data_IF_335630213593
#
_entry.id   IF_335630213593
#
_cell.length_a   1.000
_cell.length_b   1.000
_cell.length_c   1.000
_cell.angle_alpha   90.00
_cell.angle_beta   90.00
_cell.angle_gamma   90.00
#
_symmetry.space_group_name_H-M   'P 1'
#
loop_
_entity.id
_entity.type
_entity.pdbx_description
1 polymer ?
#
# COMPACT_ATOMS: atom_id res chain seq x y z
N UNK A 1 16.16 4.29 2.82
CA UNK A 1 15.97 4.60 1.15
C UNK A 1 14.26 5.12 1.76
N UNK A 2 13.80 5.73 0.57
CA UNK A 2 12.72 6.40 0.86
C UNK A 2 10.90 6.14 0.22
N UNK A 3 10.12 6.76 1.12
CA UNK A 3 8.60 6.82 0.57
C UNK A 3 8.26 8.13 0.25
N UNK A 4 7.63 8.13 -1.25
CA UNK A 4 6.92 9.53 -1.24
C UNK A 4 5.34 9.10 -1.47
N UNK A 5 4.09 9.56 -0.68
CA UNK A 5 3.04 9.35 -0.54
C UNK A 5 2.61 10.98 -1.49
N UNK A 6 1.49 10.89 -2.70
CA UNK A 6 0.93 12.25 -3.02
C UNK A 6 -0.17 11.58 -3.34
N UNK A 7 -1.33 12.28 -2.26
CA UNK A 7 -2.67 12.64 -2.38
C UNK A 7 -3.16 13.38 -3.67
N UNK A 8 -3.94 12.16 -4.70
CA UNK A 8 -4.20 12.42 -5.85
C UNK A 8 -5.72 13.31 -5.74
N UNK A 9 -6.50 12.86 -4.92
CA UNK A 9 -7.96 13.28 -4.52
C UNK A 9 -8.06 14.09 -3.53
N UNK A 10 -8.83 14.29 -2.89
CA UNK A 10 -9.06 14.08 -1.40
C UNK A 10 -9.65 13.40 -1.06
N UNK A 11 -9.82 12.05 -1.06
CA UNK A 11 -10.49 10.77 -0.90
C UNK A 11 -9.71 9.56 -0.36
N UNK A 12 -9.01 8.62 -1.78
CA UNK A 12 -9.24 7.62 -1.47
C UNK A 12 -7.82 7.06 -2.42
N UNK A 13 -7.20 8.32 -3.32
CA UNK A 13 -6.55 7.63 -4.49
C UNK A 13 -5.05 8.14 -3.95
N UNK A 14 -4.44 7.82 -3.88
CA UNK A 14 -2.60 7.77 -3.17
C UNK A 14 -2.31 7.43 -4.77
N UNK A 15 -0.64 7.79 -4.56
CA UNK A 15 0.53 7.96 -5.95
C UNK A 15 1.68 7.51 -4.69
N UNK A 16 1.93 6.23 -4.33
CA UNK A 16 3.02 5.87 -3.47
C UNK A 16 4.18 5.69 -4.35
N UNK A 17 5.62 6.45 -4.01
CA UNK A 17 6.58 6.30 -4.80
C UNK A 17 7.63 5.33 -3.92
N UNK A 18 8.34 4.48 -4.25
CA UNK A 18 9.46 3.99 -3.19
C UNK A 18 10.41 3.85 -4.09
N UNK A 19 11.87 3.92 -3.25
CA UNK A 19 13.19 4.44 -3.90
C UNK A 19 13.70 3.67 -2.94
N UNK A 20 15.29 3.26 -3.73
CA UNK A 20 16.22 2.70 -2.85
C UNK A 20 17.01 4.00 -2.10
N UNK A 21 18.02 4.44 -1.69
CA UNK A 21 19.06 5.41 -1.19
C UNK A 21 19.61 5.88 -2.05
N UNK A 22 19.97 7.09 -1.95
CA UNK A 22 20.90 8.11 -3.06
C UNK A 22 22.49 7.41 -2.97
N UNK A 23 23.01 6.92 -1.82
CA UNK A 23 23.95 6.48 -1.53
C UNK A 23 24.40 5.21 -2.08
N UNK A 24 23.60 4.47 -2.85
CA UNK A 24 23.23 2.70 -3.59
C UNK A 24 23.20 3.50 -5.18
N UNK A 25 22.90 5.02 -5.44
CA UNK A 25 22.89 5.41 -6.85
C UNK A 25 24.56 5.85 -7.10
N UNK A 26 25.14 6.04 -6.68
CA UNK A 26 26.26 6.81 -6.44
C UNK A 26 27.13 5.88 -7.86
N UNK A 27 26.88 4.37 -8.05
CA UNK A 27 27.38 3.67 -9.14
C UNK A 27 27.30 3.67 -10.40
N UNK A 28 25.48 4.04 -10.68
CA UNK A 28 25.15 4.60 -11.77
C UNK A 28 24.76 5.83 -12.84
N UNK A 29 25.99 5.53 -13.44
CA UNK A 29 26.11 6.48 -14.70
C UNK A 29 25.31 6.92 -15.31
N UNK A 30 24.19 6.26 -15.50
CA UNK A 30 22.94 6.97 -16.63
C UNK A 30 21.64 5.78 -16.55
N UNK A 31 20.54 7.02 -15.98
CA UNK A 31 19.37 6.40 -16.13
C UNK A 31 18.56 6.51 -14.82
N UNK A 32 17.08 7.16 -14.74
CA UNK A 32 16.45 7.58 -13.84
C UNK A 32 16.17 6.31 -12.63
N UNK A 33 16.89 6.41 -11.25
CA UNK A 33 16.54 5.91 -9.79
C UNK A 33 15.48 4.72 -10.27
N UNK A 34 15.30 3.42 -10.04
CA UNK A 34 14.83 2.47 -10.21
C UNK A 34 13.61 2.58 -8.94
N UNK A 35 12.14 3.34 -9.82
CA UNK A 35 11.53 3.64 -8.22
C UNK A 35 10.00 2.70 -8.52
N UNK A 36 9.61 1.79 -7.58
CA UNK A 36 8.57 1.11 -7.72
C UNK A 36 7.30 2.29 -7.23
N UNK A 37 6.34 2.14 -8.30
CA UNK A 37 5.26 3.33 -8.02
C UNK A 37 3.73 2.45 -7.74
N UNK A 38 3.05 2.80 -6.76
CA UNK A 38 1.78 2.21 -6.31
C UNK A 38 0.78 2.90 -6.32
N UNK A 39 -0.71 2.81 -7.20
CA UNK A 39 -1.78 3.81 -7.37
C UNK A 39 -2.70 2.80 -6.30
N UNK A 40 -3.04 3.61 -5.42
CA UNK A 40 -3.96 2.85 -4.73
C UNK A 40 -5.51 3.51 -5.15
N UNK A 41 -6.37 2.46 -5.35
CA UNK A 41 -7.90 3.27 -5.26
C UNK A 41 -8.61 4.39 -5.88
N UNK A 42 -8.12 4.13 -7.45
CA UNK A 42 -8.37 5.51 -8.40
C UNK A 42 -9.37 5.95 -8.84
N UNK A 43 -9.85 7.17 -8.22
CA UNK A 43 -11.02 7.43 -8.51
C UNK A 43 -10.63 9.31 -8.94
N UNK A 44 -10.56 9.44 -10.16
CA UNK A 44 -9.84 10.85 -10.63
C UNK A 44 -11.00 11.75 -10.61
N UNK A 45 -12.31 11.22 -11.29
CA UNK A 45 -13.71 12.33 -11.99
C UNK A 45 -14.96 11.42 -11.52
N UNK A 46 -15.94 12.19 -12.06
CA UNK A 46 -17.26 11.50 -12.60
C UNK A 46 -18.18 11.52 -11.28
N UNK A 47 -19.28 11.17 -11.23
CA UNK A 47 -20.18 10.96 -10.10
C UNK A 47 -20.20 9.29 -10.28
N UNK A 48 -19.95 8.42 -9.46
CA UNK A 48 -20.16 7.28 -8.17
C UNK A 48 -21.37 6.84 -7.96
N UNK A 49 -22.27 6.12 -8.03
CA UNK A 49 -23.44 5.30 -7.97
C UNK A 49 -23.18 4.21 -6.90
N UNK A 50 -23.22 4.90 -5.32
CA UNK A 50 -22.60 2.69 -4.32
C UNK A 50 -24.47 2.36 -3.99
N UNK A 51 -24.30 1.43 -4.09
CA UNK A 51 -25.36 0.22 -3.93
C UNK A 51 -26.76 0.14 -4.83
N UNK A 52 -27.07 -0.59 -4.86
CA UNK A 52 -28.56 -1.10 -5.48
C UNK A 52 -30.03 -1.45 -4.79
N UNK A 53 -29.75 -1.08 -3.71
CA UNK A 53 -31.19 -0.60 -3.28
C UNK A 53 -31.81 0.59 -2.37
N UNK A 54 -30.76 1.13 -2.05
CA UNK A 54 -30.99 2.95 -2.11
C UNK A 54 -30.64 3.73 -2.12
N UNK A 55 -30.22 3.99 -3.59
CA UNK A 55 -29.25 4.62 -4.63
C UNK A 55 -28.44 5.76 -3.64
N UNK A 56 -27.43 6.00 -3.22
CA UNK A 56 -26.54 6.89 -2.72
C UNK A 56 -25.40 7.22 -4.10
N UNK A 57 -25.79 8.35 -4.42
CA UNK A 57 -24.41 8.90 -5.17
C UNK A 57 -23.20 9.67 -5.06
N UNK A 58 -22.28 9.80 -5.00
CA UNK A 58 -20.80 10.21 -4.62
C UNK A 58 -20.47 10.98 -5.57
N UNK A 59 -19.95 12.30 -5.58
CA UNK A 59 -18.65 12.93 -6.37
C UNK A 59 -18.17 13.88 -5.18
N UNK A 60 -17.07 14.27 -6.43
CA UNK A 60 -15.66 14.98 -5.65
C UNK A 60 -16.40 16.26 -5.23
N UNK A 61 -16.12 16.77 -4.21
CA UNK A 61 -16.25 18.25 -4.09
C UNK A 61 -15.07 18.82 -4.43
N UNK A 62 -14.24 18.55 -4.34
CA UNK A 62 -12.79 19.02 -4.45
C UNK A 62 -12.25 18.44 -6.16
N UNK A 63 -11.89 18.95 -7.04
CA UNK A 63 -10.88 18.01 -8.04
C UNK A 63 -9.93 17.38 -7.72
N UNK A 64 -9.48 16.36 -8.47
CA UNK A 64 -8.69 15.89 -8.32
C UNK A 64 -7.20 16.82 -8.95
N UNK A 65 -6.06 16.53 -8.50
CA UNK A 65 -5.04 17.04 -9.04
C UNK A 65 -4.15 16.37 -10.40
N UNK A 66 -5.25 15.71 -11.10
CA UNK A 66 -4.91 15.06 -12.07
C UNK A 66 -6.00 14.77 -12.93
N UNK A 67 -6.42 14.53 -13.84
CA UNK A 67 -7.82 14.59 -14.60
C UNK A 67 -7.60 13.19 -15.31
N UNK A 68 -6.04 12.54 -15.53
CA UNK A 68 -6.42 11.43 -16.59
C UNK A 68 -4.68 10.79 -15.73
N UNK A 69 -4.78 9.56 -16.28
CA UNK A 69 -3.43 8.72 -15.64
C UNK A 69 -2.32 8.96 -16.44
N UNK A 70 -2.23 9.58 -17.62
CA UNK A 70 -1.66 10.23 -18.50
C UNK A 70 -0.36 10.64 -17.72
N UNK A 71 -1.26 11.74 -16.67
CA UNK A 71 -0.49 13.02 -16.20
C UNK A 71 0.62 12.41 -15.41
N UNK A 72 0.56 11.54 -14.84
CA UNK A 72 1.67 11.07 -14.09
C UNK A 72 3.01 10.57 -14.82
N UNK A 73 3.72 11.01 -13.89
CA UNK A 73 5.58 11.17 -14.86
C UNK A 73 5.64 9.45 -16.00
N UNK A 74 5.41 8.96 -14.52
CA UNK A 74 4.71 6.74 -15.27
C UNK A 74 3.97 6.29 -15.26
N UNK A 75 3.85 5.11 -15.57
CA UNK A 75 2.37 4.67 -15.85
C UNK A 75 2.87 3.60 -14.77
N UNK A 76 1.95 3.31 -13.22
CA UNK A 76 2.52 2.63 -12.12
C UNK A 76 2.35 0.93 -12.29
N UNK A 77 3.76 0.77 -11.55
CA UNK A 77 3.80 -0.67 -11.77
C UNK A 77 2.68 -1.74 -10.83
N UNK A 78 1.87 -1.08 -9.97
CA UNK A 78 0.71 -1.64 -9.06
C UNK A 78 -0.02 -0.94 -9.07
N UNK A 79 -1.39 -1.10 -9.06
CA UNK A 79 -2.47 -0.86 -8.85
C UNK A 79 -3.15 -1.78 -7.40
N UNK A 80 -3.58 -0.41 -6.49
CA UNK A 80 -4.03 -1.70 -5.28
C UNK A 80 -5.82 -1.43 -5.35
N UNK A 81 -6.73 -2.12 -5.50
CA UNK A 81 -8.06 -2.19 -4.82
C UNK A 81 -8.38 -2.61 -3.82
N UNK A 82 -8.31 -1.96 -2.93
CA UNK A 82 -8.95 -2.40 -1.20
C UNK A 82 -10.87 -2.71 -1.34
N UNK A 83 -11.28 -2.43 -2.51
CA UNK A 83 -13.08 -3.10 -2.24
C UNK A 83 -13.56 -2.57 -3.50
N UNK A 84 -14.34 -3.51 -3.72
CA UNK A 84 -15.30 -3.50 -5.18
C UNK A 84 -16.44 -2.02 -5.10
N UNK A 85 -16.33 -1.32 -4.34
CA UNK A 85 -16.85 0.07 -4.50
C UNK A 85 -16.73 1.19 -5.26
N UNK A 86 -17.60 1.77 -6.05
CA UNK A 86 -17.29 2.57 -7.55
C UNK A 86 -15.98 3.62 -7.09
N UNK A 87 -16.24 3.93 -5.69
CA UNK A 87 -15.56 5.38 -5.38
C UNK A 87 -14.32 4.74 -5.06
N UNK A 88 -13.73 3.49 -5.07
CA UNK A 88 -12.17 2.62 -5.18
C UNK A 88 -12.21 2.01 -6.26
N UNK A 89 -13.17 1.35 -6.84
CA UNK A 89 -13.00 0.40 -7.95
C UNK A 89 -13.95 1.53 -8.97
N UNK A 90 -13.15 2.40 -9.37
CA UNK A 90 -13.86 3.42 -10.46
C UNK A 90 -13.26 2.72 -11.75
N UNK A 91 -14.53 2.20 -12.66
CA UNK A 91 -14.02 1.58 -14.22
C UNK A 91 -13.61 2.65 -14.83
N UNK A 92 -14.35 3.96 -15.13
CA UNK A 92 -13.22 4.44 -16.02
C UNK A 92 -12.11 4.92 -15.86
N UNK A 93 -11.55 5.12 -14.79
CA UNK A 93 -10.50 5.69 -14.14
C UNK A 93 -9.50 4.73 -14.58
N UNK A 94 -9.95 3.36 -14.19
CA UNK A 94 -9.24 2.22 -14.21
C UNK A 94 -8.77 2.24 -15.52
N UNK A 95 -9.94 2.07 -16.58
CA UNK A 95 -9.79 1.82 -18.30
C UNK A 95 -9.05 3.02 -18.87
N UNK A 96 -8.77 4.16 -17.73
CA UNK A 96 -7.02 4.80 -19.09
C UNK A 96 -5.92 4.35 -19.13
N UNK A 97 -5.68 2.87 -18.06
CA UNK A 97 -4.46 1.98 -18.23
C UNK A 97 -4.71 1.25 -19.61
N UNK A 98 -3.98 0.87 -20.56
CA UNK A 98 -4.11 0.61 -21.38
C UNK A 98 -4.22 -1.79 -20.84
N UNK A 99 -5.08 -1.81 -22.27
CA UNK A 99 -5.46 -3.08 -21.69
C UNK A 99 -4.31 -4.15 -21.86
N UNK A 100 -3.29 -3.78 -23.16
CA UNK A 100 -2.02 -4.47 -23.18
C UNK A 100 -0.72 -4.18 -22.26
N UNK A 101 -1.06 -3.01 -21.40
CA UNK A 101 0.66 -3.03 -20.71
C UNK A 101 1.16 -3.73 -20.65
N UNK A 102 2.52 -3.82 -20.39
CA UNK A 102 3.61 -4.75 -19.75
C UNK A 102 3.97 -4.46 -18.31
N UNK A 103 3.57 -3.12 -18.07
CA UNK A 103 4.22 -2.83 -16.72
C UNK A 103 3.05 -2.65 -15.81
N UNK A 104 1.97 -2.86 -15.89
CA UNK A 104 1.27 -2.46 -14.64
C UNK A 104 0.33 -3.87 -14.55
N UNK A 105 0.60 -4.01 -12.98
CA UNK A 105 -0.34 -5.58 -12.08
C UNK A 105 -1.44 -4.40 -11.40
N UNK A 106 -2.61 -5.13 -11.73
CA UNK A 106 -3.60 -4.79 -10.98
C UNK A 106 -3.61 -5.40 -9.85
N UNK A 107 -4.02 -5.28 -8.76
CA UNK A 107 -3.77 -6.72 -7.49
C UNK A 107 -5.13 -5.50 -6.59
N UNK A 108 -6.31 -6.72 -6.22
CA UNK A 108 -7.09 -6.42 -5.97
C UNK A 108 -8.23 -7.09 -4.71
N UNK A 109 -8.63 -6.68 -3.94
CA UNK A 109 -9.53 -7.40 -2.92
C UNK A 109 -10.43 -8.52 -3.91
N UNK A 110 -11.14 -9.52 -3.45
CA UNK A 110 -11.38 -10.53 -4.28
C UNK A 110 -13.29 -10.34 -4.94
N UNK A 111 -13.45 -9.30 -4.18
CA UNK A 111 -14.78 -9.11 -4.48
C UNK A 111 -14.39 -7.92 -5.85
N UNK A 112 -13.58 -6.93 -5.63
CA UNK A 112 -13.30 -6.06 -6.69
C UNK A 112 -12.45 -6.27 -7.44
N UNK A 113 -11.74 -7.65 -7.59
CA UNK A 113 -10.93 -8.44 -8.70
C UNK A 113 -12.06 -8.84 -9.53
N UNK A 114 -13.22 -9.39 -9.27
CA UNK A 114 -13.90 -9.77 -9.86
C UNK A 114 -15.20 -8.84 -10.76
N UNK A 115 -15.22 -7.61 -9.89
CA UNK A 115 -16.00 -6.56 -10.42
C UNK A 115 -15.02 -5.92 -11.40
N UNK A 116 -13.55 -5.80 -11.61
CA UNK A 116 -12.40 -5.79 -12.56
C UNK A 116 -12.89 -6.41 -13.89
N UNK A 117 -12.78 -8.05 -13.52
CA UNK A 117 -12.67 -8.62 -14.61
C UNK A 117 -14.18 -8.55 -15.91
N UNK A 118 -14.96 -8.33 -15.00
CA UNK A 118 -16.32 -7.53 -15.73
C UNK A 118 -16.50 -6.31 -16.55
N UNK A 119 -15.25 -5.66 -16.26
CA UNK A 119 -15.27 -4.80 -17.29
C UNK A 119 -14.67 -5.08 -18.78
N UNK A 120 -14.34 -6.38 -18.92
CA UNK A 120 -13.56 -6.99 -20.19
C UNK A 120 -12.40 -6.13 -21.03
N UNK A 121 -11.69 -5.24 -20.21
CA UNK A 121 -10.47 -4.32 -20.50
C UNK A 121 -9.44 -4.96 -20.33
N UNK A 122 -9.15 -5.78 -18.90
CA UNK A 122 -7.42 -6.29 -19.07
C UNK A 122 -7.79 -7.30 -19.36
N UNK A 123 -6.86 -8.30 -19.50
CA UNK A 123 -6.01 -9.44 -20.01
C UNK A 123 -6.49 -10.04 -18.36
N UNK A 124 -6.76 -11.44 -18.55
CA UNK A 124 -6.77 -11.98 -16.79
C UNK A 124 -6.01 -12.18 -15.95
N UNK A 125 -4.81 -12.41 -16.76
CA UNK A 125 -3.33 -12.26 -16.08
C UNK A 125 -3.02 -10.97 -15.19
N UNK A 126 -3.62 -10.50 -15.46
CA UNK A 126 -3.25 -8.38 -15.31
C UNK A 126 -3.97 -8.08 -13.82
N UNK A 127 -5.15 -9.04 -13.14
CA UNK A 127 -5.89 -8.88 -12.80
C UNK A 127 -5.34 -10.35 -11.18
N UNK A 128 -4.57 -9.85 -10.47
CA UNK A 128 -4.40 -10.60 -9.02
C UNK A 128 -5.41 -10.49 -7.90
N UNK A 129 -5.91 -11.11 -7.12
CA UNK A 129 -6.68 -11.32 -6.57
C UNK A 129 -5.98 -11.38 -5.16
N UNK A 130 -6.16 -10.68 -4.69
CA UNK A 130 -5.34 -10.81 -3.23
C UNK A 130 -6.39 -11.93 -2.09
N UNK A 131 -5.59 -12.78 -1.50
CA UNK A 131 -6.14 -13.86 -0.80
C UNK A 131 -6.25 -13.23 0.70
N UNK A 132 -7.09 -13.55 1.87
CA UNK A 132 -7.30 -12.99 2.92
C UNK A 132 -6.02 -13.20 3.56
N UNK A 133 -5.52 -12.82 4.25
CA UNK A 133 -4.16 -13.23 5.31
C UNK A 133 -4.54 -14.14 5.73
N UNK A 134 -3.78 -15.12 6.12
CA UNK A 134 -3.36 -16.23 6.57
C UNK A 134 -2.18 -16.44 7.16
N UNK A 135 -1.73 -16.34 8.31
CA UNK A 135 -0.70 -16.99 8.75
C UNK A 135 0.26 -18.42 8.56
N UNK A 136 -0.85 -19.38 8.48
CA UNK A 136 -0.25 -20.64 8.13
C UNK A 136 0.05 -20.84 6.48
N UNK A 137 -0.54 -19.80 6.18
CA UNK A 137 0.01 -20.08 4.18
C UNK A 137 0.52 -18.85 3.88
N UNK A 138 2.13 -19.24 3.53
CA UNK A 138 2.56 -17.44 3.06
C UNK A 138 1.95 -17.26 1.69
N UNK A 139 0.99 -18.17 1.08
CA UNK A 139 1.08 -17.65 -0.65
C UNK A 139 -0.47 -16.53 -0.14
N UNK A 140 -0.56 -16.14 1.41
CA UNK A 140 -1.60 -15.44 1.49
C UNK A 140 -1.19 -13.60 1.49
N UNK A 141 0.47 -13.74 1.20
CA UNK A 141 0.68 -12.56 0.88
C UNK A 141 1.41 -12.37 -0.52
N UNK A 142 1.25 -11.76 -1.21
CA UNK A 142 1.52 -11.19 -2.78
C UNK A 142 3.03 -10.69 -2.32
N UNK A 143 4.07 -11.15 -3.51
CA UNK A 143 5.19 -10.24 -3.17
C UNK A 143 5.93 -10.67 -5.19
N UNK A 144 6.38 -8.59 -5.00
CA UNK A 144 6.46 -8.52 -6.40
C UNK A 144 8.36 -8.41 -6.12
N UNK A 145 8.89 -8.85 -6.97
CA UNK A 145 10.40 -8.92 -6.63
C UNK A 145 10.63 -7.49 -7.95
N UNK A 146 12.05 -6.52 -7.24
CA UNK A 146 12.50 -5.54 -7.73
C UNK A 146 13.80 -5.89 -8.29
N UNK A 147 14.65 -6.03 -9.62
CA UNK A 147 15.66 -6.07 -10.10
C UNK A 147 16.47 -5.45 -8.77
N UNK A 148 17.89 -6.50 -8.68
CA UNK A 148 18.83 -5.75 -8.09
C UNK A 148 19.05 -4.74 -9.04
N UNK A 149 20.01 -3.64 -8.01
CA UNK A 149 20.49 -2.22 -8.98
C UNK A 149 21.78 -2.86 -9.56
N UNK A 150 22.79 -3.58 -9.44
CA UNK A 150 23.49 -4.33 -10.25
C UNK A 150 23.64 -5.73 -9.80
N UNK A 151 24.81 -6.48 -11.13
CA UNK A 151 24.51 -7.94 -11.10
C UNK A 151 24.92 -8.51 -9.46
N UNK A 152 25.97 -8.07 -9.17
CA UNK A 152 26.40 -8.06 -7.63
C UNK A 152 25.16 -7.86 -6.57
N UNK A 153 24.40 -6.71 -6.57
CA UNK A 153 23.34 -6.61 -5.29
C UNK A 153 22.34 -7.67 -5.81
N UNK A 154 21.46 -7.08 -4.37
CA UNK A 154 20.22 -8.17 -3.82
C UNK A 154 18.95 -7.47 -4.55
N UNK A 155 18.27 -8.52 -4.94
CA UNK A 155 17.26 -7.89 -5.23
C UNK A 155 15.95 -7.07 -4.28
N UNK A 156 15.31 -6.42 -4.44
CA UNK A 156 14.44 -5.61 -3.69
C UNK A 156 13.00 -6.50 -3.72
N UNK A 157 11.78 -6.23 -3.23
CA UNK A 157 10.57 -6.74 -2.63
C UNK A 157 9.79 -5.75 -2.64
N UNK A 158 8.35 -5.72 -2.60
CA UNK A 158 7.05 -5.24 -1.99
C UNK A 158 6.20 -6.32 -2.08
N UNK A 159 5.70 -6.30 -0.81
CA UNK A 159 4.74 -7.28 -0.06
C UNK A 159 3.72 -6.52 -0.43
N UNK A 160 2.30 -7.52 -0.50
CA UNK A 160 1.09 -7.30 0.06
C UNK A 160 -0.10 -8.14 0.05
N UNK A 161 -0.19 -7.72 1.25
CA UNK A 161 -1.49 -8.28 1.86
C UNK A 161 -2.64 -8.31 2.62
N UNK A 162 -3.90 -8.60 2.28
CA UNK A 162 -5.31 -8.26 2.24
C UNK A 162 -5.75 -8.79 3.88
N UNK A 163 -5.93 -7.55 4.68
CA UNK A 163 -6.27 -7.82 5.94
C UNK A 163 -8.10 -8.38 6.42
N UNK A 164 -8.57 -9.10 6.14
CA UNK A 164 -9.94 -8.89 6.59
C UNK A 164 -10.72 -8.63 7.99
N UNK A 165 -11.49 -7.77 8.19
CA UNK A 165 -12.17 -7.33 8.77
C UNK A 165 -14.13 -8.14 8.87
N UNK A 166 -14.49 -8.72 9.94
CA UNK A 166 -15.42 -8.90 10.30
C UNK A 166 -16.48 -7.39 10.57
N UNK A 167 -17.37 -6.83 9.84
CA UNK A 167 -18.41 -6.15 10.15
C UNK A 167 -19.44 -5.84 8.83
N UNK A 168 -20.70 -5.53 9.62
CA UNK A 168 -21.90 -5.90 8.96
C UNK A 168 -22.37 -4.88 7.54
N UNK A 169 -20.86 -3.32 7.45
CA UNK A 169 -21.13 -3.38 6.26
C UNK A 169 -20.25 -3.72 5.18
N UNK A 170 -19.34 -4.63 5.69
CA UNK A 170 -18.38 -5.19 5.04
C UNK A 170 -17.63 -4.64 3.92
N UNK A 171 -17.34 -3.59 4.56
CA UNK A 171 -16.07 -2.66 3.95
C UNK A 171 -15.27 -2.19 4.97
N UNK A 172 -14.72 -2.90 6.28
CA UNK A 172 -13.80 -2.86 6.97
C UNK A 172 -12.72 -4.16 6.18
N UNK A 173 -11.33 -3.13 6.02
CA UNK A 173 -10.15 -3.95 5.94
C UNK A 173 -8.89 -3.11 6.16
N UNK A 174 -8.08 -3.93 5.69
CA UNK A 174 -6.64 -3.15 5.96
C UNK A 174 -6.15 -3.62 4.38
N UNK A 175 -5.05 -3.10 3.85
CA UNK A 175 -4.05 -3.77 2.78
C UNK A 175 -2.70 -3.51 3.47
N UNK A 176 -1.96 -4.17 4.00
CA UNK A 176 -0.31 -4.44 4.43
C UNK A 176 0.67 -4.15 3.51
N UNK A 177 1.28 -3.22 3.40
CA UNK A 177 2.55 -3.46 2.33
C UNK A 177 3.67 -2.88 2.71
N UNK A 178 4.49 -4.16 2.58
CA UNK A 178 6.13 -3.62 2.97
C UNK A 178 6.80 -3.85 1.60
N UNK A 179 7.87 -2.97 1.65
CA UNK A 179 9.10 -2.43 1.13
C UNK A 179 10.40 -2.50 1.33
N UNK A 180 11.09 -3.64 0.51
CA UNK A 180 12.64 -3.67 0.81
C UNK A 180 13.18 -3.09 -0.65
N UNK A 181 14.15 -2.05 -0.26
CA UNK A 181 14.94 -2.30 -1.33
C UNK A 181 15.84 -2.59 -2.28
N UNK A 182 15.61 -2.46 -3.21
CA UNK A 182 17.51 -3.46 -4.09
C UNK A 182 18.54 -2.96 -3.71
N UNK A 183 19.70 -3.41 -3.57
CA UNK A 183 21.01 -2.52 -3.51
C UNK A 183 21.98 -3.03 -4.74
N UNK A 184 23.04 -2.55 -4.61
CA UNK A 184 23.93 -2.09 -5.58
C UNK A 184 25.42 -3.25 -5.21
N UNK A 185 25.28 -4.13 -4.05
CA UNK A 185 26.44 -4.65 -3.55
C UNK A 185 27.01 -4.10 -2.85
N UNK A 186 27.95 -4.71 -1.87
CA UNK A 186 28.62 -3.50 -1.85
C UNK A 186 30.25 -3.24 -2.70
N UNK A 187 30.93 -2.27 -2.82
CA UNK A 187 31.71 -2.21 -3.46
C UNK A 187 33.33 -3.12 -3.50
N UNK A 188 33.39 -3.81 -4.11
CA UNK A 188 34.91 -4.86 -3.65
C UNK A 188 35.77 -3.93 -3.93
N UNK A 189 36.11 -3.32 -2.81
CA UNK A 189 37.40 -2.72 -2.21
C UNK A 189 37.70 -2.19 -0.92
N UNK A 190 37.13 -2.61 0.09
CA UNK A 190 38.13 -2.59 0.89
C UNK A 190 39.12 -4.15 1.42
N UNK A 191 39.74 -4.16 1.13
CA UNK A 191 40.92 -5.07 1.29
C UNK A 191 41.65 -5.02 2.25
N UNK A 192 40.90 -5.68 3.61
CA UNK A 192 42.39 -6.26 4.54
C UNK A 192 42.68 -7.33 4.19
N UNK A 193 43.74 -6.99 3.12
CA UNK A 193 44.33 -8.31 3.22
C UNK A 193 44.70 -9.20 4.40
N UNK A 194 45.12 -10.26 4.54
CA UNK A 194 46.60 -10.70 3.75
C UNK A 194 46.01 -12.73 3.57
N UNK A 195 46.89 -12.62 2.49
CA UNK A 195 47.63 -13.90 2.45
C UNK A 195 46.83 -15.23 1.38
N UNK A 196 47.10 -15.41 0.30
CA UNK A 196 46.75 -16.58 -0.34
C UNK A 196 46.87 -17.97 0.10
N UNK A 197 46.44 -19.03 -0.21
CA UNK A 197 47.01 -19.68 -1.37
C UNK A 197 46.28 -20.49 -2.65
N UNK A 198 46.34 -20.68 -4.00
CA UNK A 198 46.38 -21.09 -5.04
C UNK A 198 45.51 -22.72 -4.74
N UNK A 199 44.71 -23.03 -5.23
CA UNK A 199 44.01 -24.07 -5.92
C UNK A 199 43.44 -23.80 -6.94
N UNK A 200 43.83 -24.29 -8.08
CA UNK A 200 43.43 -25.10 -9.27
C UNK A 200 41.78 -24.71 -10.09
N UNK A 201 41.67 -24.20 -11.40
CA UNK A 201 40.61 -24.41 -11.98
C UNK A 201 40.37 -25.20 -12.19
N UNK A 202 38.78 -25.85 -12.68
CA UNK A 202 38.20 -26.52 -14.35
C UNK A 202 37.13 -25.87 -14.97
N UNK A 203 37.08 -26.18 -16.30
CA UNK A 203 36.34 -25.18 -17.18
C UNK A 203 35.74 -26.46 -17.59
N UNK A 204 33.91 -25.79 -18.01
CA UNK A 204 33.05 -26.71 -19.11
C UNK A 204 32.30 -25.57 -19.69
N UNK A 205 31.88 -25.38 -20.57
CA UNK A 205 30.57 -24.34 -21.51
C UNK A 205 29.44 -24.30 -21.91
N UNK A 206 28.67 -23.32 -21.63
CA UNK A 206 27.40 -23.22 -22.73
C UNK A 206 26.49 -24.19 -22.61
N UNK A 207 24.94 -23.41 -22.83
CA UNK A 207 24.47 -22.20 -23.68
C UNK A 207 23.17 -21.44 -23.43
N UNK A 208 23.35 -20.56 -24.73
CA UNK A 208 22.13 -19.36 -24.87
C UNK A 208 20.72 -19.85 -24.71
N UNK A 209 19.43 -18.96 -23.74
CA UNK A 209 18.12 -18.72 -24.33
C UNK A 209 17.51 -17.72 -23.72
N UNK A 210 16.83 -16.84 -23.92
CA UNK A 210 16.14 -15.45 -24.09
C UNK A 210 15.33 -15.39 -22.88
N UNK A 211 15.23 -14.00 -22.73
CA UNK A 211 14.54 -13.82 -21.82
C UNK A 211 12.99 -13.55 -21.25
N UNK A 212 12.85 -13.45 -20.09
CA UNK A 212 11.28 -14.33 -19.55
C UNK A 212 10.56 -13.09 -18.27
N UNK A 213 9.41 -12.93 -19.05
CA UNK A 213 8.50 -11.95 -18.60
C UNK A 213 8.06 -12.26 -16.76
N UNK A 214 8.04 -11.18 -16.03
CA UNK A 214 8.20 -11.50 -14.60
C UNK A 214 6.51 -12.06 -14.34
N UNK A 215 7.27 -13.86 -13.88
CA UNK A 215 6.08 -14.58 -13.76
C UNK A 215 6.42 -14.61 -11.93
N UNK A 216 4.95 -14.50 -11.36
CA UNK A 216 5.22 -15.08 -9.78
C UNK A 216 5.56 -16.05 -9.89
N UNK A 217 6.71 -16.79 -9.13
CA UNK A 217 7.46 -18.21 -9.07
C UNK A 217 7.58 -18.22 -7.42
N UNK A 218 6.82 -19.65 -6.76
CA UNK A 218 6.85 -19.99 -6.05
C UNK A 218 7.93 -21.14 -5.24
N UNK A 219 8.88 -20.04 -4.61
CA UNK A 219 9.83 -21.06 -4.04
C UNK A 219 10.00 -20.98 -2.58
N UNK A 220 9.97 -22.54 -1.86
CA UNK A 220 10.15 -22.34 -0.82
C UNK A 220 11.62 -22.63 -0.07
N UNK A 221 11.66 -22.65 0.94
CA UNK A 221 12.78 -22.35 1.93
C UNK A 221 13.66 -21.19 2.06
N UNK A 222 13.71 -20.00 2.95
CA UNK A 222 14.72 -19.29 3.14
C UNK A 222 14.24 -19.71 5.22
N UNK A 223 15.51 -19.79 5.81
CA UNK A 223 15.73 -19.58 7.53
C UNK A 223 15.36 -18.06 8.51
N UNK A 224 14.94 -18.31 9.43
CA UNK A 224 14.55 -16.87 9.85
C UNK A 224 15.38 -16.14 9.61
N UNK A 225 14.96 -14.83 9.27
CA UNK A 225 15.75 -13.83 8.83
C UNK A 225 15.36 -13.02 10.00
N UNK A 226 17.12 -12.38 10.77
CA UNK A 226 17.65 -11.03 11.69
C UNK A 226 16.99 -10.12 10.82
N UNK A 227 16.17 -9.28 11.85
CA UNK A 227 16.11 -8.34 11.57
C UNK A 227 16.58 -7.48 10.41
N UNK A 228 15.81 -7.72 9.15
CA UNK A 228 16.47 -6.87 7.87
C UNK A 228 16.31 -5.56 8.53
N UNK A 229 17.23 -4.91 8.63
CA UNK A 229 17.82 -3.54 8.50
C UNK A 229 17.12 -2.69 7.14
N UNK A 230 16.20 -1.96 7.20
CA UNK A 230 15.68 -1.14 5.97
C UNK A 230 14.33 -1.77 5.42
N UNK A 231 13.75 -1.82 6.20
CA UNK A 231 12.32 -2.09 5.66
C UNK A 231 11.09 -1.14 5.76
N UNK A 232 10.54 -0.43 4.81
CA UNK A 232 9.75 -0.02 5.14
C UNK A 232 8.12 -0.49 5.26
N UNK A 233 6.95 -0.02 6.06
CA UNK A 233 5.93 -0.91 6.37
C UNK A 233 4.63 0.17 6.15
N UNK A 234 3.48 -0.05 5.10
CA UNK A 234 2.73 0.75 5.25
C UNK A 234 1.24 -0.32 5.40
N UNK A 235 0.46 0.37 6.32
CA UNK A 235 -0.76 0.40 6.86
C UNK A 235 -2.03 1.48 6.08
N UNK A 236 -2.50 0.75 4.68
CA UNK A 236 -3.65 1.41 4.31
C UNK A 236 -5.03 0.61 4.89
N UNK A 237 -5.79 1.41 5.65
CA UNK A 237 -7.01 1.36 6.09
C UNK A 237 -7.67 2.12 5.89
N UNK A 238 -8.84 2.53 4.73
CA UNK A 238 -9.79 4.10 4.96
C UNK A 238 -10.99 4.05 5.60
N UNK A 239 -11.62 2.67 5.50
CA UNK A 239 -12.77 2.77 6.51
C UNK A 239 -12.82 2.33 7.74
N UNK A 240 -10.97 1.65 8.49
CA UNK A 240 -10.23 0.67 9.66
C UNK A 240 -10.37 -0.51 9.51
N UNK A 241 -9.70 -0.57 11.11
CA UNK A 241 -9.96 -2.49 10.83
C UNK A 241 -9.69 -2.60 11.88
N UNK A 242 -10.86 -3.99 12.75
CA UNK A 242 -10.53 -3.90 14.35
C UNK A 242 -9.22 -4.66 14.61
N UNK A 243 -8.46 -4.30 15.91
CA UNK A 243 -7.72 -4.68 16.76
C UNK A 243 -8.08 -5.81 17.08
N UNK A 244 -7.22 -6.73 16.17
CA UNK A 244 -7.83 -8.60 16.85
C UNK A 244 -6.16 -9.50 16.64
N UNK A 245 -6.11 -10.39 17.01
CA UNK A 245 -5.32 -11.72 17.06
C UNK A 245 -5.28 -11.88 15.52
N UNK A 246 -5.59 -11.47 13.92
CA UNK A 246 -4.83 -11.57 13.05
C UNK A 246 -4.13 -10.15 12.52
N UNK A 247 -4.44 -9.09 12.86
CA UNK A 247 -3.30 -8.02 12.95
C UNK A 247 -2.25 -8.06 13.62
N UNK A 248 -2.76 -8.17 15.30
CA UNK A 248 -1.40 -8.53 15.85
C UNK A 248 -0.40 -9.38 15.17
N UNK A 249 -1.04 -10.74 14.57
CA UNK A 249 0.34 -11.74 14.13
C UNK A 249 0.58 -11.32 12.96
N UNK A 250 0.07 -10.39 11.95
CA UNK A 250 0.72 -9.46 10.54
C UNK A 250 1.72 -8.64 11.14
N UNK A 251 1.36 -7.78 12.12
CA UNK A 251 1.97 -6.44 12.73
C UNK A 251 3.66 -7.30 12.77
N UNK A 252 3.44 -8.33 13.85
CA UNK A 252 4.49 -8.90 14.41
C UNK A 252 5.49 -10.06 13.15
N UNK A 253 4.73 -10.82 12.22
CA UNK A 253 5.26 -11.62 11.33
C UNK A 253 5.79 -10.74 9.99
N UNK A 254 4.99 -9.61 9.67
CA UNK A 254 5.40 -9.11 8.58
C UNK A 254 6.02 -7.64 8.51
N UNK A 255 5.32 -6.56 9.56
CA UNK A 255 5.39 -5.02 9.87
C UNK A 255 7.38 -5.35 10.83
N UNK A 256 7.13 -6.24 11.49
CA UNK A 256 8.27 -6.56 12.67
C UNK A 256 7.77 -5.53 13.76
N UNK A 257 6.62 -5.15 14.23
CA UNK A 257 6.13 -4.01 15.46
C UNK A 257 5.56 -5.31 16.22
N UNK A 258 5.96 -5.83 17.38
CA UNK A 258 5.45 -6.24 18.32
C UNK A 258 5.21 -4.82 18.92
N UNK A 259 3.70 -5.09 19.63
CA UNK A 259 3.16 -4.25 20.23
C UNK A 259 3.67 -4.86 21.76
N UNK A 260 4.31 -5.62 22.17
CA UNK A 260 5.02 -6.14 23.62
C UNK A 260 6.13 -5.35 23.70
N UNK A 261 7.04 -5.64 23.12
CA UNK A 261 8.68 -5.03 23.12
C UNK A 261 8.58 -3.23 22.94
N UNK A 262 8.76 -2.64 23.63
CA UNK A 262 9.44 -0.92 23.45
C UNK A 262 10.18 -0.86 22.24
N UNK A 263 11.40 -1.59 22.12
CA UNK A 263 11.97 -1.48 21.22
C UNK A 263 12.56 -2.05 19.35
N UNK A 264 10.92 -2.74 19.43
CA UNK A 264 10.63 -3.39 18.34
C UNK A 264 9.90 -2.33 17.24
N UNK A 265 10.27 -2.52 16.15
CA UNK A 265 10.00 -1.80 15.11
C UNK A 265 8.81 -0.89 14.35
N UNK A 266 8.66 0.61 14.28
CA UNK A 266 7.62 1.27 14.33
C UNK A 266 6.82 1.12 12.70
N UNK A 267 5.48 1.11 12.65
CA UNK A 267 4.63 1.25 11.74
C UNK A 267 5.26 2.50 10.98
N UNK A 268 5.71 2.67 9.47
CA UNK A 268 6.33 3.85 9.39
C UNK A 268 5.09 4.95 8.63
N UNK A 269 4.13 4.08 8.03
CA UNK A 269 3.28 5.02 7.71
C UNK A 269 1.64 4.15 7.60
N UNK A 270 0.69 5.33 8.44
CA UNK A 270 -0.72 4.88 8.58
C UNK A 270 -1.34 5.45 7.85
N UNK A 271 -2.33 4.80 6.51
CA UNK A 271 -3.27 5.82 6.04
C UNK A 271 -4.70 5.31 6.39
N UNK A 272 -5.40 6.17 7.19
CA UNK A 272 -6.53 5.86 7.67
C UNK A 272 -7.03 7.17 8.07
N UNK A 273 -8.60 7.34 8.04
CA UNK A 273 -9.23 8.25 7.90
C UNK A 273 -9.71 8.93 9.51
N UNK A 274 -9.51 10.46 9.18
CA UNK A 274 -9.89 10.97 10.54
C UNK A 274 -11.39 11.25 10.81
N UNK A 275 -12.14 10.76 9.38
CA UNK A 275 -13.03 11.18 9.82
C UNK A 275 -14.38 9.93 10.18
N UNK A 276 -15.02 9.55 10.89
CA UNK A 276 -15.96 8.57 11.46
C UNK A 276 -16.98 8.87 10.86
N UNK A 277 -17.69 7.63 10.58
CA UNK A 277 -18.99 7.64 9.55
C UNK A 277 -19.36 6.31 9.94
N UNK A 278 -21.07 6.47 10.43
CA UNK A 278 -21.79 5.91 11.07
C UNK A 278 -23.04 5.68 10.46
N UNK A 279 -24.00 4.95 10.00
CA UNK A 279 -25.35 4.60 9.92
C UNK A 279 -26.02 4.08 11.14
N UNK A 280 -27.51 3.89 11.58
CA UNK A 280 -28.23 2.88 12.38
C UNK A 280 -27.38 1.33 12.46
N UNK A 281 -27.67 0.78 13.11
CA UNK A 281 -26.95 -0.32 13.17
C UNK A 281 -27.78 -1.72 12.66
N UNK A 282 -29.25 -1.18 11.85
CA UNK A 282 -29.67 -2.11 11.36
C UNK A 282 -29.63 -1.80 9.99
N UNK A 283 -28.58 -0.62 9.23
CA UNK A 283 -28.50 -0.30 7.90
C UNK A 283 -26.32 -0.39 8.02
N UNK A 284 -26.16 -1.10 9.09
CA UNK A 284 -24.67 -1.24 8.66
C UNK A 284 -23.72 -1.02 9.54
N UNK A 285 -24.33 0.29 10.75
CA UNK A 285 -23.96 0.42 11.82
C UNK A 285 -22.36 1.38 11.25
N UNK A 286 -21.60 0.71 12.01
CA UNK A 286 -20.05 1.59 11.46
C UNK A 286 -19.55 1.47 10.15
N UNK A 287 -19.28 2.59 9.65
CA UNK A 287 -18.66 2.56 7.63
C UNK A 287 -17.49 2.60 7.88
N UNK A 288 -17.55 4.08 8.27
CA UNK A 288 -15.67 4.26 8.99
C UNK A 288 -15.48 4.44 10.12
N UNK A 289 -14.32 4.08 10.39
CA UNK A 289 -13.78 4.16 12.33
C UNK A 289 -13.80 5.61 12.49
N UNK A 290 -12.91 6.44 11.36
CA UNK A 290 -12.14 7.60 11.87
C UNK A 290 -11.19 7.57 13.13
N UNK A 291 -10.63 8.66 13.54
CA UNK A 291 -9.61 8.60 14.13
C UNK A 291 -10.10 8.20 16.05
N UNK A 292 -11.17 8.83 16.11
CA UNK A 292 -12.25 8.40 17.53
C UNK A 292 -12.54 7.28 17.59
N UNK A 293 -12.66 6.54 16.58
CA UNK A 293 -13.64 5.29 17.23
C UNK A 293 -12.24 3.66 16.60
N UNK A 294 -11.37 4.20 15.81
CA UNK A 294 -10.14 3.40 15.97
C UNK A 294 -8.84 3.84 15.17
N UNK A 295 -8.43 5.05 14.78
CA UNK A 295 -7.40 5.55 14.23
C UNK A 295 -6.92 5.44 15.15
N UNK A 296 -6.55 6.34 16.18
CA UNK A 296 -6.01 6.76 17.81
C UNK A 296 -5.41 5.03 17.89
N UNK A 297 -6.51 4.08 18.50
CA UNK A 297 -5.91 2.94 18.95
C UNK A 297 -4.91 2.42 17.92
N UNK A 298 -5.25 2.36 16.71
CA UNK A 298 -4.39 1.27 15.91
C UNK A 298 -3.04 2.27 15.58
N UNK A 299 -3.11 3.66 15.36
CA UNK A 299 -1.59 4.13 15.17
C UNK A 299 -0.89 4.04 16.80
N UNK A 300 -1.50 3.91 17.56
CA UNK A 300 -0.35 4.01 19.24
C UNK A 300 -0.18 2.71 19.29
N UNK A 301 -1.00 1.43 18.92
CA UNK A 301 -1.12 -0.35 18.75
C UNK A 301 0.04 -0.52 18.23
N UNK A 302 0.15 -0.18 16.73
CA UNK A 302 1.35 -0.03 15.92
C UNK A 302 2.70 0.72 15.64
N UNK A 303 2.69 2.09 16.55
CA UNK A 303 3.48 2.89 16.90
C UNK A 303 3.81 3.25 15.86
N UNK A 304 2.47 3.90 15.19
CA UNK A 304 2.79 4.58 13.36
C UNK A 304 3.58 6.15 13.56
N UNK A 305 4.71 6.17 12.66
CA UNK A 305 5.37 7.11 12.73
C UNK A 305 5.00 8.26 11.64
N UNK A 306 4.37 8.22 10.56
CA UNK A 306 3.45 8.95 10.07
C UNK A 306 2.07 8.42 9.59
N UNK A 307 0.96 9.62 10.25
CA UNK A 307 -0.39 8.99 10.05
C UNK A 307 -0.86 9.94 8.71
N UNK A 308 -1.78 9.89 7.68
CA UNK A 308 -2.31 10.41 6.34
C UNK A 308 -3.34 10.18 6.56
N UNK A 309 -4.36 10.88 6.58
CA UNK A 309 -5.77 10.97 6.76
C UNK A 309 -6.44 10.41 4.79
N UNK A 310 -7.50 9.54 5.28
CA UNK A 310 -7.84 9.25 3.75
C UNK A 310 -9.51 9.13 3.87
N UNK A 311 -10.16 8.97 2.99
CA UNK A 311 -11.91 8.76 2.47
C UNK A 311 -12.54 10.15 3.68
N UNK A 312 -11.77 11.38 3.63
CA UNK A 312 -11.89 12.53 4.64
C UNK A 312 -12.73 13.37 3.86
N UNK A 313 -12.63 13.44 2.43
CA UNK A 313 -13.59 13.80 1.79
C UNK A 313 -15.17 14.20 2.02
N UNK A 314 -15.77 15.73 2.36
CA UNK A 314 -16.81 15.83 2.22
C UNK A 314 -17.45 15.79 0.63
N UNK A 315 -17.66 14.55 0.35
CA UNK A 315 -18.22 14.34 -1.20
C UNK A 315 -19.68 14.80 -1.04
N UNK A 316 -19.93 15.27 -2.85
CA UNK A 316 -21.53 15.63 -2.63
C UNK A 316 -22.13 14.50 -2.77
N UNK A 317 -23.07 14.50 -1.91
CA UNK A 317 -23.53 13.20 -1.79
C UNK A 317 -25.19 13.09 -2.25
N UNK A 318 -26.06 12.26 -2.73
CA UNK A 318 -27.41 12.14 -2.67
C UNK A 318 -28.15 10.94 -2.34
N UNK A 319 -29.56 10.84 -2.17
CA UNK A 319 -30.15 9.64 -1.83
C UNK A 319 -30.97 9.87 -0.21
N UNK A 320 -31.74 9.07 -0.15
CA UNK A 320 -32.79 9.42 0.78
C UNK A 320 -31.74 8.27 2.71
N UNK A 321 -30.66 7.37 2.07
CA UNK A 321 -29.73 7.11 3.39
C UNK A 321 -29.06 8.09 3.66
N UNK A 322 -28.48 9.11 3.38
CA UNK A 322 -27.60 10.30 3.77
C UNK A 322 -28.41 11.28 4.90
N UNK A 323 -29.83 11.30 5.12
CA UNK A 323 -30.45 11.81 6.17
C UNK A 323 -30.05 11.40 7.68
N UNK A 324 -29.52 9.82 7.45
CA UNK A 324 -29.33 8.73 8.87
C UNK A 324 -27.91 8.88 9.23
N UNK A 325 -26.73 9.29 8.15
CA UNK A 325 -25.43 9.60 8.47
C UNK A 325 -25.05 10.20 9.42
N UNK A 326 -24.18 9.73 10.49
CA UNK A 326 -23.84 10.90 11.74
C UNK A 326 -22.28 10.67 11.07
N UNK A 327 -21.80 12.16 10.73
CA UNK A 327 -19.95 12.30 10.55
C UNK A 327 -19.72 12.74 11.45
N UNK A 328 -18.43 12.67 11.75
CA UNK A 328 -18.07 13.32 13.07
C UNK A 328 -16.43 13.11 12.45
N UNK A 329 -15.99 14.58 12.36
CA UNK A 329 -14.61 14.63 11.62
C UNK A 329 -13.13 14.85 12.88
N UNK A 330 -12.07 14.45 13.08
CA UNK A 330 -11.12 14.79 14.45
C UNK A 330 -10.12 15.72 13.07
N UNK A 331 -9.67 16.88 14.07
CA UNK A 331 -8.67 17.53 14.11
C UNK A 331 -7.13 17.10 13.55
N UNK A 332 -6.43 17.21 12.74
CA UNK A 332 -4.96 17.28 12.80
C UNK A 332 -4.81 17.33 14.40
N UNK A 333 -4.93 18.47 14.82
CA UNK A 333 -4.30 19.10 16.24
C UNK A 333 -4.96 18.21 17.46
N UNK A 334 -5.78 17.81 17.26
CA UNK A 334 -6.48 17.08 18.38
C UNK A 334 -6.16 15.52 18.29
N UNK A 335 -6.24 14.76 16.92
CA UNK A 335 -4.98 13.51 16.77
C UNK A 335 -3.75 13.65 17.55
N UNK A 336 -3.09 14.52 17.17
CA UNK A 336 -1.68 15.16 18.05
C UNK A 336 -1.66 15.29 19.00
N UNK A 337 -2.41 15.76 19.97
CA UNK A 337 -3.29 15.73 21.45
C UNK A 337 -3.43 14.27 21.76
N UNK A 338 -4.35 13.84 21.09
CA UNK A 338 -4.29 12.28 21.66
C UNK A 338 -3.30 11.11 21.56
N UNK A 339 -2.44 11.46 20.15
CA UNK A 339 -1.18 10.55 20.55
C UNK A 339 -0.47 10.84 21.98
N UNK A 340 -0.15 12.36 21.71
CA UNK A 340 0.90 12.83 22.75
C UNK A 340 0.55 11.65 24.21
N UNK A 341 -0.66 12.28 24.65
CA UNK A 341 -0.95 11.20 26.07
C UNK A 341 -0.96 9.54 25.54
N UNK A 342 -0.57 8.81 24.78
CA UNK A 342 0.47 7.78 24.66
C UNK A 342 1.85 7.38 24.54
N UNK A 343 2.07 8.33 24.70
CA UNK A 343 3.87 8.43 24.32
C UNK A 343 4.28 8.08 22.99
N UNK A 344 3.51 8.17 22.09
CA UNK A 344 3.36 8.10 20.84
C UNK A 344 4.02 9.19 20.19
N UNK A 345 5.12 9.24 19.39
CA UNK A 345 5.52 10.28 18.41
C UNK A 345 4.94 9.81 17.01
N UNK A 346 3.79 10.54 16.76
CA UNK A 346 3.11 10.20 15.21
C UNK A 346 2.85 11.46 15.01
N UNK A 347 3.45 12.16 13.14
CA UNK A 347 3.61 12.95 12.51
C UNK A 347 2.35 12.67 11.39
N UNK A 348 1.22 13.53 12.27
CA UNK A 348 -0.24 13.68 11.46
C UNK A 348 -0.44 14.33 10.52
N UNK A 349 -0.66 14.19 9.09
CA UNK A 349 -1.21 14.83 8.17
C UNK A 349 -2.24 14.94 7.61
N UNK A 350 -2.86 15.99 7.14
CA UNK A 350 -3.50 16.37 6.25
C UNK A 350 -3.47 16.51 5.10
N UNK A 351 -3.52 16.17 3.95
CA UNK A 351 -2.76 16.19 2.86
C UNK A 351 -3.94 16.69 1.71
N UNK A 352 -3.71 18.00 1.36
CA UNK A 352 -4.31 18.66 0.46
C UNK A 352 -4.27 18.11 -0.46
N UNK A 353 -5.38 18.47 -2.15
CA UNK A 353 -5.04 17.47 -2.94
C UNK A 353 -3.70 17.95 -4.04
N UNK A 354 -3.04 17.37 -4.38
CA UNK A 354 -1.65 16.98 -4.71
C UNK A 354 -0.56 17.75 -4.08
N UNK A 355 -0.85 17.38 -2.29
CA UNK A 355 -0.05 17.61 -1.86
C UNK A 355 0.91 16.15 -1.07
N UNK A 356 1.61 16.02 -1.06
CA UNK A 356 3.27 15.24 -0.67
C UNK A 356 3.76 15.29 0.57
N UNK A 357 4.48 14.13 0.95
CA UNK A 357 5.02 13.88 1.55
C UNK A 357 6.28 12.66 1.39
N UNK A 358 7.25 12.95 1.66
CA UNK A 358 8.45 12.43 1.99
C UNK A 358 8.90 11.58 3.09
N UNK A 359 8.79 10.06 3.28
CA UNK A 359 9.22 9.29 5.04
C UNK A 359 10.80 8.70 4.33
N UNK A 360 11.79 9.08 5.25
CA UNK A 360 13.43 8.45 4.77
C UNK A 360 13.13 7.50 6.01
N UNK A 361 13.82 6.27 5.73
CA UNK A 361 14.04 5.15 6.82
C UNK A 361 15.62 4.85 6.57
#
# INVERSE_FOLDING_TARGET
MSLTVKHLNADTTFLITLRPDDGDLICWASKQSPAFTILIDPWLSGRTVIGHRYFSSAEHSVESCINHLSQLDQEPDLVIISQAKPDHCHEPTLRQIPSNSPRTTIVAEPRAANAIRKFNHFHPTKILSIPKYNSERPQSVLRFRIEPLTESGAAGEVAVALLPARDMAGVHNAIGITYQAPTAGLPSGSTGSPSTPLSKASITPEPTGPAPVPTARSETQHPPSLAREGVMSILYSPHGIPSNALLDEYASKHLHVDTKISNSRTLTLLIHSFTSVQSPWYLGGNIIAGASRGGIALAKKLRAECWIGAHDEEKINGGVIMKFLKRERETVADIMRLMRNGAVACDVRDLEVGGEVVLRA
#
